data_IF_346242189009
#
_entry.id   IF_346242189009
#
_cell.length_a   1.000
_cell.length_b   1.000
_cell.length_c   1.000
_cell.angle_alpha   90.00
_cell.angle_beta   90.00
_cell.angle_gamma   90.00
#
_symmetry.space_group_name_H-M   'P 1'
#
loop_
_entity.id
_entity.type
_entity.pdbx_description
1 polymer ?
#
# COMPACT_ATOMS: atom_id res chain seq x y z
N UNK A 1 -5.27 -25.22 6.82
CA UNK A 1 -3.81 -25.84 6.36
C UNK A 1 -3.80 -25.66 5.05
N UNK A 2 -2.21 -25.55 4.99
CA UNK A 2 -1.32 -25.48 3.55
C UNK A 2 -1.55 -26.72 2.98
N UNK A 3 -1.44 -26.84 1.79
CA UNK A 3 -1.23 -27.86 1.10
C UNK A 3 -0.28 -28.72 1.36
N UNK A 4 -0.14 -30.01 1.34
CA UNK A 4 1.71 -31.34 1.17
C UNK A 4 1.08 -32.05 0.24
N UNK A 5 2.04 -32.57 -0.63
CA UNK A 5 2.12 -33.51 -1.11
C UNK A 5 3.88 -34.48 -0.55
N UNK A 6 3.73 -35.48 -0.92
CA UNK A 6 5.19 -36.52 -0.90
C UNK A 6 6.51 -35.64 -0.86
N UNK A 7 6.38 -34.40 -1.50
CA UNK A 7 7.75 -33.91 -2.25
C UNK A 7 7.91 -32.41 -0.48
N UNK A 8 6.46 -32.10 0.16
CA UNK A 8 6.86 -31.06 0.74
C UNK A 8 5.68 -29.86 0.59
N UNK A 9 5.37 -29.07 0.72
CA UNK A 9 4.24 -27.50 0.88
C UNK A 9 4.55 -27.28 -0.58
N UNK A 10 2.96 -27.20 -0.79
CA UNK A 10 2.80 -26.35 -1.70
C UNK A 10 2.37 -24.91 -1.71
N UNK A 11 3.08 -23.96 -1.87
CA UNK A 11 2.70 -22.79 -1.18
C UNK A 11 2.13 -21.95 -2.54
N UNK A 12 1.21 -20.84 -1.69
CA UNK A 12 0.27 -20.18 -2.73
C UNK A 12 0.59 -18.63 -2.18
N UNK A 13 1.65 -17.57 -3.25
CA UNK A 13 1.45 -16.35 -3.16
C UNK A 13 0.74 -15.62 -3.60
N UNK A 14 -0.44 -14.67 -3.42
CA UNK A 14 -0.87 -13.66 -4.40
C UNK A 14 -0.21 -12.38 -3.64
N UNK A 15 -0.20 -11.79 -4.69
CA UNK A 15 0.64 -10.92 -5.13
C UNK A 15 0.08 -9.26 -5.62
N UNK A 16 0.15 -8.92 -6.81
CA UNK A 16 -0.18 -7.82 -7.76
C UNK A 16 0.13 -8.37 -9.39
N UNK A 17 -0.61 -7.55 -10.38
CA UNK A 17 -0.34 -7.57 -11.50
C UNK A 17 1.12 -7.41 -11.73
N UNK A 18 1.89 -8.37 -13.17
CA UNK A 18 3.26 -8.83 -13.45
C UNK A 18 3.86 -7.72 -13.26
N UNK A 19 3.83 -6.36 -13.58
CA UNK A 19 4.46 -5.48 -14.24
C UNK A 19 4.28 -4.67 -12.38
N UNK A 20 4.19 -4.80 -11.55
CA UNK A 20 3.94 -4.10 -10.17
C UNK A 20 4.63 -4.53 -9.53
N UNK A 21 5.45 -3.76 -8.51
CA UNK A 21 6.73 -4.16 -7.65
C UNK A 21 7.16 -5.44 -6.92
N UNK A 22 5.34 -5.29 -6.49
CA UNK A 22 5.10 -6.45 -5.37
C UNK A 22 5.50 -8.17 -6.47
N UNK A 23 5.07 -8.07 -7.67
CA UNK A 23 5.41 -9.23 -8.33
C UNK A 23 6.91 -9.65 -8.52
N UNK A 24 8.14 -8.41 -8.29
CA UNK A 24 9.19 -8.78 -8.69
C UNK A 24 9.75 -9.17 -6.99
N UNK A 25 9.16 -8.54 -6.05
CA UNK A 25 8.89 -9.39 -4.22
C UNK A 25 8.82 -10.42 -4.53
N UNK A 26 7.45 -10.95 -5.05
CA UNK A 26 7.56 -12.50 -4.65
C UNK A 26 7.80 -13.69 -5.40
N UNK A 27 7.67 -13.04 -6.54
CA UNK A 27 8.97 -13.89 -7.81
C UNK A 27 10.25 -14.18 -7.37
N UNK A 28 10.73 -13.09 -6.59
CA UNK A 28 12.15 -13.35 -5.62
C UNK A 28 12.35 -14.08 -4.77
N UNK A 29 11.24 -14.18 -3.87
CA UNK A 29 10.58 -15.52 -2.80
C UNK A 29 10.42 -16.47 -3.85
N UNK A 30 9.65 -16.43 -4.47
CA UNK A 30 9.51 -18.02 -4.77
C UNK A 30 10.75 -18.94 -5.64
N UNK A 31 11.05 -17.92 -6.56
CA UNK A 31 13.00 -18.48 -7.22
C UNK A 31 13.81 -19.02 -5.50
N UNK A 32 13.72 -18.30 -5.06
CA UNK A 32 14.58 -18.83 -3.68
C UNK A 32 13.76 -20.03 -2.79
N UNK A 33 12.44 -19.87 -2.84
CA UNK A 33 12.15 -21.31 -1.75
C UNK A 33 12.72 -22.50 -2.70
N UNK A 34 12.03 -22.20 -4.03
CA UNK A 34 12.38 -23.30 -5.39
C UNK A 34 13.72 -23.72 -5.49
N UNK A 35 14.74 -23.09 -5.35
CA UNK A 35 16.03 -23.22 -5.68
C UNK A 35 16.93 -23.46 -4.08
N UNK A 36 16.12 -23.87 -3.25
CA UNK A 36 16.69 -24.02 -1.45
C UNK A 36 17.39 -25.57 -1.45
N UNK A 37 18.49 -25.45 -2.11
CA UNK A 37 19.37 -26.60 -1.56
C UNK A 37 19.84 -26.91 -0.03
N UNK A 38 19.72 -26.45 0.57
CA UNK A 38 19.58 -26.47 2.20
C UNK A 38 18.99 -27.03 2.98
N UNK A 39 17.73 -27.51 2.49
CA UNK A 39 16.73 -28.13 3.15
C UNK A 39 15.70 -28.87 2.12
N UNK A 40 16.31 -29.97 1.10
CA UNK A 40 15.20 -30.48 -0.31
C UNK A 40 14.43 -30.85 0.78
N UNK A 41 12.58 -30.72 0.41
CA UNK A 41 11.65 -31.52 0.94
C UNK A 41 10.83 -30.81 1.50
N UNK A 42 11.21 -29.00 1.96
CA UNK A 42 10.13 -28.47 2.88
C UNK A 42 9.34 -28.09 1.81
N UNK A 43 9.87 -27.26 0.82
CA UNK A 43 8.53 -26.69 -0.16
C UNK A 43 8.74 -27.82 -1.59
N UNK A 44 7.68 -28.00 -1.73
CA UNK A 44 7.51 -28.71 -3.22
C UNK A 44 7.54 -27.75 -4.48
N UNK A 45 6.81 -26.80 -4.30
CA UNK A 45 6.12 -25.91 -5.05
C UNK A 45 5.63 -24.77 -4.63
N UNK A 46 5.98 -23.58 -5.18
CA UNK A 46 5.47 -22.36 -4.89
C UNK A 46 4.80 -21.77 -6.27
N UNK A 47 3.53 -21.59 -6.08
CA UNK A 47 2.79 -20.48 -7.01
C UNK A 47 2.72 -19.09 -6.89
N UNK A 48 2.47 -18.07 -7.91
CA UNK A 48 2.62 -15.96 -7.81
C UNK A 48 1.16 -16.12 -8.22
N UNK A 49 0.35 -15.77 -8.01
CA UNK A 49 -1.11 -15.23 -8.42
C UNK A 49 -1.36 -13.82 -8.47
N UNK A 50 -2.04 -13.17 -9.31
CA UNK A 50 -2.63 -11.83 -9.33
C UNK A 50 -4.28 -12.50 -8.95
N UNK A 51 -4.85 -11.38 -8.27
CA UNK A 51 -6.03 -11.22 -7.82
C UNK A 51 -6.76 -11.06 -9.13
N UNK A 52 -7.97 -11.27 -8.89
CA UNK A 52 -9.09 -11.36 -10.25
C UNK A 52 -9.30 -9.67 -10.73
N UNK A 53 -8.93 -8.84 -9.81
CA UNK A 53 -9.39 -7.68 -10.02
C UNK A 53 -8.41 -6.60 -9.89
N UNK A 54 -7.00 -6.91 -9.55
CA UNK A 54 -6.25 -6.11 -8.92
C UNK A 54 -6.42 -5.26 -7.79
N UNK A 55 -7.07 -5.61 -6.85
CA UNK A 55 -7.38 -5.07 -5.75
C UNK A 55 -6.58 -5.46 -4.73
N UNK A 56 -5.45 -5.82 -4.90
CA UNK A 56 -4.03 -6.22 -3.73
C UNK A 56 -4.12 -6.47 -2.34
N UNK A 57 -4.39 -4.94 -2.00
CA UNK A 57 -4.45 -4.53 -0.98
C UNK A 57 -5.62 -4.56 0.32
N UNK A 58 -6.85 -4.81 -0.77
CA UNK A 58 -7.81 -5.40 0.16
C UNK A 58 -8.43 -6.69 0.27
N UNK A 59 -8.25 -6.83 -1.11
CA UNK A 59 -8.53 -8.84 -1.28
C UNK A 59 -7.44 -9.60 -0.68
N UNK A 60 -5.85 -9.38 -0.69
CA UNK A 60 -5.52 -10.27 -0.71
C UNK A 60 -5.43 -10.60 1.19
N UNK A 61 -5.59 -9.84 1.77
CA UNK A 61 -5.29 -9.96 3.19
C UNK A 61 -6.88 -11.25 3.30
N UNK A 62 -8.29 -10.65 2.39
CA UNK A 62 -9.09 -12.16 2.36
C UNK A 62 -8.97 -13.32 1.64
N UNK A 63 -8.08 -12.93 0.82
CA UNK A 63 -8.03 -14.35 0.26
C UNK A 63 -6.97 -15.55 1.13
N UNK A 64 -5.72 -14.79 2.03
CA UNK A 64 -5.12 -15.45 2.96
C UNK A 64 -6.08 -15.79 4.45
N UNK A 65 -7.06 -14.76 5.09
CA UNK A 65 -7.88 -15.89 5.54
C UNK A 65 -8.60 -16.52 5.19
N UNK A 66 -9.32 -16.81 4.65
CA UNK A 66 -9.92 -17.56 3.84
C UNK A 66 -9.34 -18.87 2.93
N UNK A 67 -7.95 -18.99 3.27
CA UNK A 67 -7.02 -19.86 2.79
C UNK A 67 -7.25 -20.74 1.52
N UNK A 68 -7.57 -19.44 0.57
CA UNK A 68 -7.35 -19.99 -1.04
C UNK A 68 -5.74 -19.72 -1.19
N UNK A 69 -5.15 -18.62 -0.84
CA UNK A 69 -3.38 -18.38 -0.63
C UNK A 69 -3.22 -18.88 0.65
N UNK A 70 -2.12 -18.54 0.61
CA UNK A 70 -0.88 -19.44 2.05
C UNK A 70 -0.50 -17.88 2.60
N UNK A 71 -0.24 -16.86 1.46
CA UNK A 71 0.92 -15.68 1.83
C UNK A 71 0.48 -14.60 0.93
N UNK A 72 -0.04 -13.15 1.27
CA UNK A 72 -0.07 -12.05 1.26
C UNK A 72 0.80 -10.87 1.17
N UNK A 73 0.82 -10.12 -0.17
CA UNK A 73 1.42 -8.63 0.67
C UNK A 73 0.93 -8.05 0.21
N UNK A 74 0.49 -6.79 1.11
CA UNK A 74 -0.59 -6.10 1.18
C UNK A 74 0.55 -4.39 1.12
N UNK A 75 -0.38 -3.53 0.60
CA UNK A 75 -0.02 -1.73 0.61
C UNK A 75 -1.54 -0.90 1.25
N UNK A 76 -1.66 0.34 2.24
CA UNK A 76 -0.58 -0.03 3.26
C UNK A 76 -0.87 -1.24 4.21
N UNK A 77 0.22 -1.27 5.27
CA UNK A 77 0.32 -2.47 6.37
C UNK A 77 -0.69 -2.67 6.91
N UNK A 78 -1.23 -1.59 7.43
CA UNK A 78 -2.94 -1.30 8.40
C UNK A 78 -3.67 -1.76 7.71
N UNK A 79 -3.82 -2.36 6.41
CA UNK A 79 -4.91 -3.22 5.84
C UNK A 79 -4.70 -4.18 6.49
N UNK A 80 -3.88 -5.25 6.67
CA UNK A 80 -3.91 -6.27 7.00
C UNK A 80 -4.20 -6.87 8.56
N UNK A 81 -3.88 -5.34 9.56
CA UNK A 81 -5.11 -4.74 10.80
C UNK A 81 -6.17 -4.82 10.74
N UNK A 82 -6.75 -4.13 10.12
CA UNK A 82 -7.81 -3.60 9.40
C UNK A 82 -9.11 -4.65 9.42
N UNK A 83 -8.04 -5.92 8.15
CA UNK A 83 -8.84 -7.32 7.98
C UNK A 83 -8.60 -7.66 9.25
N UNK A 84 -7.92 -8.30 10.16
CA UNK A 84 -8.21 -8.97 11.27
C UNK A 84 -8.95 -9.06 12.25
N UNK A 85 -9.36 -7.33 13.08
CA UNK A 85 -10.15 -6.77 13.24
C UNK A 85 -11.79 -6.69 12.87
N UNK A 86 -11.96 -6.79 11.61
CA UNK A 86 -13.12 -6.96 10.64
C UNK A 86 -14.09 -5.15 10.70
N UNK A 87 -12.69 -4.59 10.62
CA UNK A 87 -13.04 -2.87 10.97
C UNK A 87 -12.66 -2.09 9.30
N UNK A 88 -13.24 -1.26 9.13
CA UNK A 88 -13.29 0.19 7.93
C UNK A 88 -13.76 -0.83 7.03
N UNK A 89 -13.13 -1.10 5.96
CA UNK A 89 -13.32 -1.73 4.58
C UNK A 89 -13.61 -2.91 4.28
N UNK A 90 -13.44 -4.12 6.05
CA UNK A 90 -14.35 -5.06 6.13
C UNK A 90 -15.42 -5.30 6.81
N UNK A 91 -16.17 -6.40 6.82
CA UNK A 91 -17.33 -6.60 7.47
C UNK A 91 -17.10 -7.26 7.90
N UNK A 92 -16.20 -7.96 8.19
CA UNK A 92 -15.69 -9.68 8.69
C UNK A 92 -14.25 -9.52 9.35
N UNK A 93 -14.23 -10.10 10.57
CA UNK A 93 -12.57 -10.64 10.94
C UNK A 93 -12.56 -11.59 9.73
N UNK A 94 -11.12 -11.64 9.11
CA UNK A 94 -10.51 -12.31 8.20
C UNK A 94 -9.34 -13.85 8.80
N UNK A 95 -10.01 -13.22 10.36
CA UNK A 95 -8.76 -14.38 11.22
C UNK A 95 -7.78 -14.15 11.60
N UNK A 96 -6.95 -14.49 12.31
CA UNK A 96 -5.24 -14.34 12.69
C UNK A 96 -4.33 -13.90 11.60
N UNK A 97 -3.90 -13.12 11.08
CA UNK A 97 -2.94 -12.53 10.58
C UNK A 97 -1.28 -12.24 10.92
N UNK A 98 -0.38 -13.05 10.42
CA UNK A 98 0.78 -12.81 11.09
C UNK A 98 2.26 -12.51 9.89
N UNK A 99 2.78 -11.19 10.72
CA UNK A 99 3.92 -10.49 9.22
C UNK A 99 5.07 -11.49 9.51
N UNK A 100 5.35 -11.40 8.40
CA UNK A 100 6.58 -12.43 7.65
C UNK A 100 8.06 -10.88 7.54
N UNK A 101 7.25 -10.14 6.77
CA UNK A 101 8.76 -9.22 6.21
C UNK A 101 8.05 -7.48 5.96
N UNK A 102 8.35 -6.54 6.46
CA UNK A 102 8.06 -4.99 5.84
C UNK A 102 8.89 -4.50 5.22
N UNK A 103 8.71 -4.35 3.93
CA UNK A 103 9.31 -3.65 2.65
C UNK A 103 9.46 -2.02 2.92
N UNK A 104 10.75 -1.55 3.21
CA UNK A 104 10.58 -0.20 3.67
C UNK A 104 10.21 0.82 2.17
N UNK A 105 9.04 0.52 2.20
CA UNK A 105 8.47 1.70 0.87
C UNK A 105 8.22 2.90 1.40
N UNK A 106 8.68 4.19 1.53
CA UNK A 106 8.16 5.85 1.69
C UNK A 106 7.36 5.95 1.10
N UNK A 107 5.93 6.24 1.24
CA UNK A 107 4.92 6.58 0.56
C UNK A 107 3.53 7.08 1.34
N UNK A 108 3.09 8.13 0.96
CA UNK A 108 1.62 8.75 1.38
C UNK A 108 0.68 9.54 0.68
N UNK A 109 -0.06 10.02 0.77
CA UNK A 109 -1.66 10.50 -0.32
C UNK A 109 -1.01 12.12 -0.48
N UNK A 110 -1.40 12.32 -1.50
CA UNK A 110 -0.76 13.66 -2.05
C UNK A 110 -2.53 13.85 -2.59
N UNK A 111 -2.89 15.64 -1.95
CA UNK A 111 -4.31 16.35 -1.80
C UNK A 111 -4.28 17.49 -2.97
N UNK A 112 -4.42 17.21 -4.41
CA UNK A 112 -3.87 18.12 -5.09
C UNK A 112 -5.33 18.19 -5.79
N UNK A 113 -5.54 20.19 -6.11
CA UNK A 113 -6.57 20.48 -6.74
C UNK A 113 -6.09 21.80 -7.54
N UNK A 114 -6.91 22.17 -8.62
CA UNK A 114 -6.55 23.05 -9.07
C UNK A 114 -6.19 24.11 -8.74
N UNK A 115 -5.23 24.70 -8.77
CA UNK A 115 -5.13 26.01 -8.23
C UNK A 115 -6.23 27.30 -8.36
N UNK A 116 -6.97 27.16 -9.61
CA UNK A 116 -8.18 28.46 -10.29
C UNK A 116 -9.21 28.04 -9.49
N UNK A 117 -9.05 27.05 -9.11
CA UNK A 117 -10.75 26.51 -7.82
C UNK A 117 -10.26 27.93 -6.80
N UNK A 118 -9.44 28.35 -6.27
CA UNK A 118 -8.99 29.18 -5.61
C UNK A 118 -9.46 28.40 -3.92
N UNK A 119 -8.97 27.36 -3.71
CA UNK A 119 -9.19 26.21 -2.91
C UNK A 119 -7.75 26.24 -2.19
N UNK A 120 -7.57 26.69 -0.64
CA UNK A 120 -7.01 27.03 0.18
C UNK A 120 -6.38 25.47 1.33
N UNK A 121 -7.48 24.61 1.52
CA UNK A 121 -7.79 23.84 2.81
C UNK A 121 -8.63 22.91 2.08
N UNK A 122 -8.21 21.69 2.55
CA UNK A 122 -9.83 20.88 3.05
C UNK A 122 -10.77 21.11 3.39
N UNK A 123 -11.19 21.64 4.33
CA UNK A 123 -12.59 22.69 4.75
C UNK A 123 -12.90 23.35 3.76
N UNK A 124 -12.20 24.18 2.61
CA UNK A 124 -12.89 25.11 2.06
C UNK A 124 -13.96 24.25 1.08
N UNK A 125 -13.51 22.89 0.31
CA UNK A 125 -13.66 21.71 -0.38
C UNK A 125 -16.05 22.03 0.07
N UNK A 126 -16.32 21.67 1.05
CA UNK A 126 -17.47 21.49 1.54
C UNK A 126 -18.39 22.58 1.47
N UNK A 127 -17.10 23.82 1.70
CA UNK A 127 -17.60 25.45 2.17
C UNK A 127 -17.83 25.84 0.60
N UNK A 128 -17.39 25.77 -0.37
CA UNK A 128 -17.46 26.40 -1.75
C UNK A 128 -18.16 25.44 -2.57
N UNK A 129 -17.75 24.22 -2.76
CA UNK A 129 -18.50 23.40 -3.36
C UNK A 129 -18.64 23.64 -4.76
N UNK A 130 -17.14 23.57 -4.79
CA UNK A 130 -16.67 23.51 -6.42
C UNK A 130 -17.66 22.43 -7.01
N UNK A 131 -16.47 22.82 -8.91
CA UNK A 131 -17.18 22.04 -9.47
C UNK A 131 -15.74 21.03 -9.83
N UNK A 132 -15.64 19.69 -9.02
CA UNK A 132 -14.51 19.20 -8.95
C UNK A 132 -14.53 18.01 -10.19
N UNK A 133 -13.79 17.92 -11.23
CA UNK A 133 -13.83 16.34 -11.87
C UNK A 133 -12.24 15.87 -11.31
N UNK A 134 -12.54 15.07 -9.62
CA UNK A 134 -11.75 14.42 -9.37
C UNK A 134 -11.09 12.77 -9.46
N UNK A 135 -9.90 12.83 -9.85
CA UNK A 135 -9.38 11.63 -9.68
C UNK A 135 -9.20 10.84 -8.64
N UNK A 136 -9.48 9.54 -8.60
CA UNK A 136 -9.10 8.88 -7.59
C UNK A 136 -8.13 7.76 -7.63
N UNK A 137 -8.64 6.22 -7.12
CA UNK A 137 -7.97 5.44 -7.08
C UNK A 137 -9.10 4.18 -7.75
N UNK A 138 -9.36 2.99 -7.04
CA UNK A 138 -10.35 2.15 -8.36
C UNK A 138 -11.65 2.06 -7.14
N UNK A 139 -12.71 1.69 -8.05
CA UNK A 139 -13.60 1.01 -7.47
C UNK A 139 -13.97 -0.46 -8.65
N UNK A 140 -14.13 -1.91 -8.20
CA UNK A 140 -14.06 -3.08 -8.99
C UNK A 140 -15.47 -3.25 -8.33
N UNK A 141 -16.19 -4.80 -9.00
CA UNK A 141 -17.13 -5.72 -8.77
C UNK A 141 -17.35 -5.54 -6.75
N UNK A 142 -16.20 -5.95 -6.33
CA UNK A 142 -16.17 -6.65 -4.68
C UNK A 142 -16.15 -4.81 -3.95
N UNK A 143 -16.14 -3.80 -4.41
CA UNK A 143 -15.92 -2.53 -3.52
C UNK A 143 -14.86 -1.96 -4.30
N UNK A 144 -14.11 -0.61 -3.41
CA UNK A 144 -13.55 0.15 -3.83
C UNK A 144 -12.11 -0.22 -3.16
N UNK A 145 -10.78 -0.15 -3.90
CA UNK A 145 -9.59 -0.01 -3.45
C UNK A 145 -9.12 0.67 -1.76
N UNK A 146 -8.26 0.18 -1.45
CA UNK A 146 -7.68 0.63 -0.06
C UNK A 146 -7.70 2.41 0.26
N UNK A 147 -6.82 3.00 -0.97
CA UNK A 147 -6.82 4.35 -1.24
C UNK A 147 -8.33 4.80 -1.50
N UNK A 148 -9.39 4.21 -2.27
CA UNK A 148 -10.26 4.90 -2.99
C UNK A 148 -11.19 4.96 -1.02
N UNK A 149 -11.10 3.78 -0.84
CA UNK A 149 -11.87 4.12 0.70
C UNK A 149 -11.48 5.06 1.97
N UNK A 150 -10.19 5.24 1.66
CA UNK A 150 -9.37 5.88 3.05
C UNK A 150 -9.34 7.65 2.35
N UNK A 151 -9.37 8.10 0.79
CA UNK A 151 -9.91 9.22 0.63
C UNK A 151 -11.43 9.48 0.77
N UNK A 152 -11.89 8.46 0.61
CA UNK A 152 -13.51 8.80 1.38
C UNK A 152 -14.09 9.03 2.31
N UNK A 153 -12.90 8.42 3.29
CA UNK A 153 -12.98 8.46 4.70
C UNK A 153 -12.71 9.58 4.98
N UNK A 154 -11.77 10.33 4.81
CA UNK A 154 -10.72 11.85 4.57
C UNK A 154 -11.93 12.30 4.72
N UNK A 155 -12.72 12.42 2.98
CA UNK A 155 -13.55 13.38 2.91
C UNK A 155 -14.57 13.15 3.93
N UNK A 156 -15.31 12.21 4.34
CA UNK A 156 -16.54 11.76 5.01
C UNK A 156 -16.39 13.29 6.33
N UNK A 157 -14.76 13.06 6.76
CA UNK A 157 -14.23 13.54 8.31
C UNK A 157 -14.53 15.60 8.13
N UNK A 158 -14.31 15.48 6.86
CA UNK A 158 -14.54 17.14 6.44
C UNK A 158 -15.99 17.32 6.02
N UNK A 159 -17.09 16.52 6.16
CA UNK A 159 -18.27 16.71 6.01
C UNK A 159 -18.50 16.75 4.47
N UNK A 160 -17.95 15.78 3.57
CA UNK A 160 -18.58 15.73 2.53
C UNK A 160 -18.35 13.60 1.64
N UNK A 161 -18.53 13.64 0.97
CA UNK A 161 -18.12 12.63 -0.01
C UNK A 161 -18.08 12.39 -1.51
N UNK A 162 -17.78 11.39 -2.28
CA UNK A 162 -18.21 11.00 -3.55
C UNK A 162 -19.56 11.78 -4.08
N UNK A 163 -20.76 11.70 -3.81
CA UNK A 163 -21.65 11.67 -3.71
C UNK A 163 -22.05 13.47 -4.04
N UNK A 164 -21.64 13.94 -2.72
CA UNK A 164 -21.75 15.56 -2.72
C UNK A 164 -21.07 16.21 -3.87
N UNK A 165 -20.04 15.73 -4.39
CA UNK A 165 -19.16 16.04 -5.37
C UNK A 165 -20.23 16.17 -6.95
N UNK A 166 -20.52 14.87 -7.25
CA UNK A 166 -21.55 15.14 -8.10
C UNK A 166 -22.80 15.81 -8.18
N UNK A 167 -23.02 15.85 -6.82
CA UNK A 167 -24.11 16.71 -6.17
C UNK A 167 -24.05 18.16 -6.61
N UNK A 168 -22.71 18.65 -6.40
CA UNK A 168 -21.97 20.17 -7.16
C UNK A 168 -21.94 20.66 -8.68
N UNK A 169 -22.47 18.94 -9.25
CA UNK A 169 -21.98 19.21 -10.95
C UNK A 169 -21.07 18.79 -11.24
N UNK A 170 -19.95 18.24 -10.11
CA UNK A 170 -18.76 17.60 -10.31
C UNK A 170 -18.29 15.98 -11.03
N UNK A 171 -17.85 15.23 -10.82
CA UNK A 171 -18.15 13.85 -11.19
C UNK A 171 -16.46 13.15 -10.62
N UNK A 172 -16.42 12.03 -10.19
CA UNK A 172 -15.23 11.51 -9.81
C UNK A 172 -14.76 10.03 -10.97
N UNK A 173 -13.59 10.09 -11.05
CA UNK A 173 -13.20 9.04 -12.09
C UNK A 173 -12.30 8.37 -11.00
N UNK A 174 -12.05 7.12 -11.28
CA UNK A 174 -11.48 5.64 -11.00
C UNK A 174 -10.41 5.18 -11.50
N UNK A 175 -9.74 5.58 -12.09
CA UNK A 175 -8.55 4.98 -13.29
C UNK A 175 -7.77 4.15 -12.05
N UNK A 176 -7.80 4.11 -11.36
CA UNK A 176 -6.72 3.15 -10.64
C UNK A 176 -5.54 4.49 -10.09
N UNK A 177 -4.55 3.05 -10.25
CA UNK A 177 -2.74 3.76 -9.97
C UNK A 177 -2.77 5.20 -9.76
N UNK A 178 -1.85 6.10 -9.74
CA UNK A 178 -1.30 7.01 -9.90
C UNK A 178 -0.71 7.07 -11.06
N UNK A 179 0.18 6.45 -11.72
CA UNK A 179 0.90 5.81 -13.29
C UNK A 179 -0.46 5.87 -14.52
N UNK A 180 -1.64 6.29 -13.93
CA UNK A 180 -2.78 6.51 -14.68
C UNK A 180 -4.19 7.48 -14.63
N UNK A 181 -3.44 8.10 -13.32
CA UNK A 181 -4.75 9.28 -12.59
C UNK A 181 -4.04 10.42 -13.31
N UNK A 182 -3.04 10.20 -12.83
CA UNK A 182 -1.84 11.71 -13.31
C UNK A 182 -1.96 12.08 -14.70
N UNK A 183 -1.81 11.31 -15.56
CA UNK A 183 -2.03 11.70 -17.07
C UNK A 183 -3.48 12.33 -17.67
N UNK A 184 -4.73 12.16 -16.63
CA UNK A 184 -5.72 12.70 -17.08
C UNK A 184 -5.80 13.82 -16.35
N UNK A 185 -5.28 14.28 -15.07
CA UNK A 185 -5.35 15.52 -15.04
C UNK A 185 -4.06 16.63 -15.55
N UNK A 186 -3.28 15.94 -15.91
CA UNK A 186 -1.75 16.24 -16.46
C UNK A 186 -2.49 17.03 -17.65
N UNK A 187 -3.49 16.46 -18.64
CA UNK A 187 -4.45 16.64 -19.96
C UNK A 187 -5.27 17.33 -19.58
N UNK A 188 -5.89 18.14 -17.77
CA UNK A 188 -6.86 18.27 -17.89
C UNK A 188 -8.55 18.19 -18.11
N UNK A 189 -8.11 17.00 -18.37
CA UNK A 189 -9.36 16.12 -18.09
C UNK A 189 -10.10 16.28 -16.58
N UNK A 190 -9.65 16.39 -15.70
CA UNK A 190 -9.77 16.53 -14.35
C UNK A 190 -8.86 17.78 -13.77
N UNK A 191 -9.18 18.38 -12.63
CA UNK A 191 -8.63 19.28 -12.06
C UNK A 191 -8.54 19.10 -10.48
N UNK A 192 -8.60 17.76 -10.57
CA UNK A 192 -8.57 17.16 -8.66
C UNK A 192 -7.84 16.11 -8.84
N UNK A 193 -6.88 15.52 -7.76
CA UNK A 193 -6.80 14.30 -7.71
C UNK A 193 -5.95 14.49 -6.11
N UNK A 194 -6.67 12.82 -5.58
CA UNK A 194 -6.05 12.61 -4.42
C UNK A 194 -5.87 10.99 -4.42
N UNK A 195 -4.23 11.00 -4.33
CA UNK A 195 -3.77 9.45 -4.37
C UNK A 195 -2.38 9.61 -3.98
N UNK A 196 -1.85 8.21 -3.72
CA UNK A 196 -0.73 7.37 -2.93
C UNK A 196 0.54 7.43 -4.08
N UNK A 197 1.66 6.66 -4.10
CA UNK A 197 2.42 6.43 -4.81
C UNK A 197 3.27 7.57 -5.54
N UNK A 198 3.59 8.15 -4.14
CA UNK A 198 4.62 9.79 -4.04
C UNK A 198 6.03 9.46 -5.02
N UNK A 199 6.46 8.04 -5.24
CA UNK A 199 7.44 7.66 -6.05
C UNK A 199 7.87 7.69 -7.29
N UNK A 200 6.95 8.70 -8.08
CA UNK A 200 6.85 8.62 -9.28
C UNK A 200 7.14 10.84 -10.16
N UNK A 201 8.21 10.59 -10.87
CA UNK A 201 8.63 11.77 -11.34
C UNK A 201 7.31 12.91 -12.18
N UNK A 202 6.06 11.73 -12.46
CA UNK A 202 5.10 12.33 -12.78
C UNK A 202 3.85 13.19 -12.33
N UNK A 203 4.51 13.43 -10.66
CA UNK A 203 4.04 14.40 -9.96
C UNK A 203 4.65 15.70 -9.96
N UNK A 204 5.98 15.77 -10.13
CA UNK A 204 6.86 17.07 -10.63
C UNK A 204 6.22 17.73 -11.59
N UNK A 205 6.13 16.74 -13.24
CA UNK A 205 5.31 17.22 -14.17
C UNK A 205 4.00 17.49 -14.51
N UNK A 206 3.25 17.48 -13.42
CA UNK A 206 2.19 17.66 -13.15
C UNK A 206 2.00 18.85 -13.09
N UNK A 207 2.35 19.28 -11.55
CA UNK A 207 2.88 20.63 -10.91
C UNK A 207 3.45 21.48 -11.54
N UNK A 208 4.24 21.33 -12.27
CA UNK A 208 5.13 22.00 -13.11
C UNK A 208 3.86 22.60 -14.42
N UNK A 209 3.30 21.59 -15.60
CA UNK A 209 2.12 22.04 -16.25
C UNK A 209 1.03 22.54 -15.78
N UNK A 210 0.47 21.94 -14.85
CA UNK A 210 -1.09 22.71 -14.48
C UNK A 210 -0.72 22.88 -13.15
N UNK A 211 -0.93 24.25 -12.65
CA UNK A 211 -0.58 24.75 -11.09
C UNK A 211 -1.95 23.93 -10.31
N UNK A 212 -1.57 23.33 -9.67
CA UNK A 212 -1.83 22.86 -8.18
C UNK A 212 -1.54 23.37 -7.28
N UNK A 213 -2.66 23.60 -6.25
CA UNK A 213 -2.58 23.71 -4.72
C UNK A 213 -2.31 22.12 -3.78
N UNK A 214 -1.27 21.83 -3.18
CA UNK A 214 -1.61 20.62 -2.61
C UNK A 214 -2.07 20.94 -0.74
N UNK A 215 -3.04 20.60 -0.72
CA UNK A 215 -3.79 20.71 0.80
C UNK A 215 -3.28 19.82 1.35
N UNK A 216 -3.03 20.19 3.00
CA UNK A 216 -2.85 19.60 4.15
C UNK A 216 -3.94 19.19 4.81
N UNK A 217 -4.00 17.88 5.50
CA UNK A 217 -4.94 17.73 6.37
C UNK A 217 -4.81 18.43 7.85
N UNK A 218 -6.02 18.45 8.27
CA UNK A 218 -5.93 18.94 9.85
C UNK A 218 -5.89 17.64 10.86
N UNK A 219 -4.84 18.21 11.95
CA UNK A 219 -4.62 17.66 12.72
C UNK A 219 -5.57 16.56 13.52
N UNK A 220 -7.16 16.90 13.38
CA UNK A 220 -8.37 16.26 14.58
C UNK A 220 -8.65 15.15 13.09
N UNK A 221 -8.64 15.44 11.88
CA UNK A 221 -8.64 14.16 10.99
C UNK A 221 -7.68 13.12 10.74
N UNK A 222 -6.77 13.48 10.77
CA UNK A 222 -5.24 12.24 11.23
C UNK A 222 -5.58 11.56 12.81
N UNK A 223 -5.79 12.49 13.50
CA UNK A 223 -6.03 11.72 14.78
C UNK A 223 -7.24 11.09 14.98
N UNK A 224 -8.52 11.33 13.99
CA UNK A 224 -9.40 10.35 13.82
C UNK A 224 -8.98 9.58 13.04
N UNK A 225 -8.32 9.02 11.97
CA UNK A 225 -7.90 7.87 11.09
C UNK A 225 -6.86 7.36 11.89
N UNK A 226 -6.32 7.77 12.70
CA UNK A 226 -5.40 7.27 13.56
C UNK A 226 -6.30 6.34 14.75
N UNK A 227 -7.39 7.34 15.16
CA UNK A 227 -7.46 6.42 16.57
C UNK A 227 -8.69 5.20 16.51
N UNK A 228 -9.16 5.25 14.83
CA UNK A 228 -10.85 4.74 14.55
C UNK A 228 -9.76 3.65 13.92
N UNK A 229 -8.76 3.98 12.91
CA UNK A 229 -8.51 2.52 11.69
C UNK A 229 -7.10 2.42 11.83
N UNK A 230 -6.22 3.36 12.72
CA UNK A 230 -4.45 2.96 13.12
C UNK A 230 -3.73 3.02 12.12
N UNK A 231 -4.21 4.13 11.32
CA UNK A 231 -3.36 5.15 10.70
C UNK A 231 -2.54 5.58 11.15
N UNK A 232 -1.30 6.06 10.28
CA UNK A 232 0.06 6.60 10.82
C UNK A 232 0.05 8.22 10.40
N UNK A 233 0.54 8.98 11.09
CA UNK A 233 0.70 10.74 10.52
C UNK A 233 1.62 10.19 9.66
N UNK A 234 1.84 11.33 8.56
CA UNK A 234 3.08 11.62 7.19
C UNK A 234 3.03 12.97 7.40
N UNK A 235 4.40 13.51 6.75
CA UNK A 235 4.63 15.01 6.09
C UNK A 235 5.31 15.04 5.13
N UNK A 236 4.38 15.83 4.00
CA UNK A 236 4.37 16.03 2.79
C UNK A 236 5.40 17.31 2.76
N UNK A 237 6.77 16.86 2.60
CA UNK A 237 7.84 18.20 3.10
C UNK A 237 7.74 19.34 1.91
N UNK A 238 7.76 20.55 2.63
CA UNK A 238 8.37 21.91 1.44
C UNK A 238 9.38 21.83 0.92
N UNK A 239 8.74 22.08 -0.29
CA UNK A 239 9.16 22.19 -1.47
C UNK A 239 9.22 20.62 -2.45
N UNK A 240 8.44 19.52 -1.82
CA UNK A 240 8.61 18.33 -2.40
C UNK A 240 7.30 18.02 -3.73
N UNK A 241 6.64 19.16 -3.71
CA UNK A 241 6.42 19.76 -5.13
C UNK A 241 6.40 21.23 -5.29
N UNK A 242 5.91 21.59 -6.16
CA UNK A 242 5.87 23.23 -6.52
C UNK A 242 4.74 23.75 -5.83
N UNK A 243 4.91 24.97 -5.44
CA UNK A 243 3.66 25.38 -4.64
C UNK A 243 3.74 24.92 -3.19
N UNK A 244 4.12 23.91 -2.83
CA UNK A 244 4.17 23.34 -1.07
C UNK A 244 5.35 24.05 -0.55
N UNK A 245 5.26 25.47 -0.31
CA UNK A 245 5.85 26.50 0.32
C UNK A 245 6.24 25.82 2.19
N UNK A 246 5.20 24.68 2.49
CA UNK A 246 5.54 24.49 3.96
C UNK A 246 5.11 23.24 3.72
N UNK A 247 5.77 22.71 5.06
CA UNK A 247 5.33 21.11 5.79
C UNK A 247 4.01 21.01 5.68
N UNK A 248 3.21 19.97 5.46
CA UNK A 248 1.78 19.41 5.44
C UNK A 248 1.76 18.35 5.87
N UNK A 249 0.57 18.15 6.82
CA UNK A 249 -0.11 16.81 7.42
C UNK A 249 -0.71 16.08 6.61
N UNK A 250 -0.49 14.74 6.60
CA UNK A 250 -1.25 13.89 6.02
C UNK A 250 -1.00 12.19 6.47
N UNK A 251 -1.88 11.51 5.83
CA UNK A 251 -1.60 9.85 6.26
C UNK A 251 -0.27 9.92 5.46
N UNK A 252 0.37 8.37 6.10
CA UNK A 252 0.72 7.81 6.48
C UNK A 252 0.42 6.28 5.10
N UNK A 253 1.01 6.17 4.09
CA UNK A 253 0.58 4.70 3.04
C UNK A 253 2.08 4.22 2.99
N UNK A 254 2.72 4.05 3.55
CA UNK A 254 4.22 3.67 3.48
C UNK A 254 4.24 2.04 3.57
N UNK A 255 4.67 1.36 2.82
CA UNK A 255 5.46 0.15 3.25
C UNK A 255 4.54 -1.57 2.66
N UNK A 256 5.45 -2.16 2.41
CA UNK A 256 5.04 -3.06 1.51
C UNK A 256 5.19 -4.67 2.48
N UNK A 257 3.72 -4.56 3.38
CA UNK A 257 3.74 -6.31 4.36
C UNK A 257 3.49 -7.15 3.66
N UNK A 258 4.37 -8.28 3.61
CA UNK A 258 4.44 -9.78 3.57
C UNK A 258 3.59 -10.29 4.42
N UNK A 259 2.61 -11.01 4.69
CA UNK A 259 1.69 -12.02 5.92
C UNK A 259 1.40 -12.86 5.31
N UNK A 260 1.17 -13.50 6.13
CA UNK A 260 0.60 -14.92 6.51
C UNK A 260 -0.26 -15.42 7.19
N UNK A 261 -1.38 -16.36 7.27
CA UNK A 261 -2.42 -16.82 8.71
C UNK A 261 -1.23 -17.38 9.54
N UNK A 262 -1.73 -17.02 10.85
CA UNK A 262 -1.06 -17.12 11.95
C UNK A 262 -0.71 -19.34 12.06
N UNK A 263 -1.43 -19.90 11.29
CA UNK A 263 -1.49 -21.18 11.21
C UNK A 263 -0.45 -21.81 10.36
N UNK A 264 0.05 -20.78 9.56
CA UNK A 264 1.38 -21.30 8.84
C UNK A 264 2.43 -22.19 9.58
N UNK A 265 2.81 -23.02 9.18
CA UNK A 265 4.06 -23.74 9.26
C UNK A 265 5.52 -23.16 9.65
N UNK A 266 5.54 -22.71 10.82
CA UNK A 266 6.56 -21.93 11.08
C UNK A 266 7.71 -22.38 10.17
N UNK A 267 8.21 -23.18 9.72
CA UNK A 267 9.20 -23.26 9.07
C UNK A 267 9.19 -22.52 7.74
N UNK A 268 8.04 -22.77 6.84
CA UNK A 268 7.76 -21.91 6.31
C UNK A 268 7.88 -20.23 6.23
N UNK A 269 7.50 -19.90 7.16
CA UNK A 269 7.55 -18.23 7.74
C UNK A 269 8.91 -18.08 7.92
N UNK A 270 9.67 -18.85 8.63
CA UNK A 270 11.35 -18.85 8.60
C UNK A 270 11.94 -18.84 7.07
N UNK A 271 11.62 -19.68 6.08
CA UNK A 271 12.44 -19.39 4.96
C UNK A 271 11.59 -18.16 4.05
N UNK A 272 10.47 -17.75 4.59
CA UNK A 272 10.27 -16.50 3.63
C UNK A 272 10.64 -15.42 4.07
N UNK A 273 10.55 -15.47 5.63
CA UNK A 273 12.17 -14.23 5.71
C UNK A 273 13.00 -13.90 5.65
N UNK A 274 14.10 -15.28 5.79
CA UNK A 274 15.55 -15.51 5.32
C UNK A 274 15.55 -15.02 3.58
N UNK A 275 14.02 -16.03 2.84
CA UNK A 275 13.92 -15.22 1.41
C UNK A 275 14.60 -14.00 1.03
N UNK A 276 13.38 -13.55 1.90
CA UNK A 276 13.48 -11.66 1.81
C UNK A 276 14.34 -11.14 2.10
N UNK A 277 15.51 -11.38 2.97
CA UNK A 277 16.73 -10.77 3.41
C UNK A 277 17.75 -11.42 2.47
N UNK A 278 17.83 -12.28 1.61
CA UNK A 278 18.23 -13.14 1.05
C UNK A 278 18.52 -11.93 -0.13
N UNK A 279 17.23 -11.91 -0.93
CA UNK A 279 16.85 -11.13 -2.10
C UNK A 279 17.29 -9.85 -2.07
N UNK A 280 17.16 -9.21 -0.76
CA UNK A 280 17.49 -7.60 -0.52
C UNK A 280 17.71 -7.15 -1.23
N UNK A 281 18.93 -7.34 -2.24
CA UNK A 281 19.58 -6.27 -3.17
C UNK A 281 19.40 -6.43 -4.85
N UNK A 282 18.74 -7.89 -4.67
CA UNK A 282 18.03 -7.94 -5.92
C UNK A 282 16.48 -7.44 -6.11
N UNK A 283 15.92 -6.92 -4.67
CA UNK A 283 14.59 -6.33 -4.43
C UNK A 283 15.05 -5.08 -4.61
N UNK A 284 15.82 -4.43 -4.20
CA UNK A 284 16.22 -3.13 -3.83
C UNK A 284 16.92 -2.63 -5.52
N UNK A 285 17.59 -3.48 -6.46
CA UNK A 285 18.12 -3.29 -7.47
C UNK A 285 17.45 -2.17 -8.54
N UNK A 286 16.37 -2.46 -8.81
CA UNK A 286 15.75 -1.41 -10.14
C UNK A 286 15.97 -0.02 -8.92
N UNK A 287 15.57 0.18 -7.97
CA UNK A 287 15.60 1.78 -6.91
C UNK A 287 16.81 2.42 -6.81
N UNK A 288 18.11 1.36 -6.61
CA UNK A 288 19.42 2.08 -6.77
C UNK A 288 19.80 3.37 -6.61
N UNK A 289 19.42 3.80 -8.51
CA UNK A 289 19.93 4.76 -8.93
C UNK A 289 18.81 6.14 -9.19
N UNK A 290 17.81 5.54 -8.00
CA UNK A 290 16.65 6.72 -8.16
C UNK A 290 17.08 8.03 -7.16
N UNK A 291 16.31 8.95 -7.34
CA UNK A 291 17.27 10.17 -6.20
C UNK A 291 15.67 9.68 -5.16
N UNK A 292 16.18 10.11 -3.80
CA UNK A 292 15.98 9.31 -3.10
C UNK A 292 14.29 10.07 -2.66
N UNK A 293 13.59 10.69 -3.30
CA UNK A 293 12.38 11.77 -2.62
C UNK A 293 11.45 10.49 -3.90
N UNK A 294 12.10 10.05 -5.44
CA UNK A 294 10.69 9.41 -5.71
C UNK A 294 11.80 7.73 -5.68
N UNK A 295 11.98 7.47 -5.20
CA UNK A 295 12.72 6.35 -4.54
C UNK A 295 11.37 5.03 -4.43
N UNK A 296 10.46 4.29 -4.62
CA UNK A 296 9.84 3.43 -4.15
C UNK A 296 10.32 2.52 -3.18
N UNK A 297 11.46 2.51 -2.41
CA UNK A 297 11.95 1.97 -1.54
C UNK A 297 13.80 2.31 -1.24
N UNK A 298 13.27 2.09 0.29
CA UNK A 298 14.42 2.55 1.12
C UNK A 298 15.65 1.49 0.98
N UNK A 299 16.94 2.54 0.20
CA UNK A 299 18.00 1.30 0.32
C UNK A 299 19.62 2.20 0.30
N UNK A 300 20.23 0.99 1.35
CA UNK A 300 19.96 -0.62 1.23
C UNK A 300 18.65 -1.02 2.15
N UNK A 301 17.99 -2.06 1.87
CA UNK A 301 17.16 -2.87 2.99
C UNK A 301 17.56 -3.54 3.96
N UNK A 302 17.50 -3.27 5.14
CA UNK A 302 18.36 -4.09 6.23
C UNK A 302 17.31 -4.95 6.45
N UNK A 303 17.77 -5.72 7.38
CA UNK A 303 16.89 -6.38 8.55
C UNK A 303 16.02 -6.29 9.54
N UNK A 304 16.50 -4.71 9.81
CA UNK A 304 15.50 -3.72 10.88
C UNK A 304 14.15 -3.43 10.00
N UNK A 305 14.18 -2.65 8.74
CA UNK A 305 13.14 -2.41 7.80
C UNK A 305 12.38 -3.48 7.94
N UNK A 306 13.02 -5.01 7.34
CA UNK A 306 11.96 -5.99 7.29
C UNK A 306 11.39 -6.29 8.64
N UNK A 307 11.69 -6.26 9.57
CA UNK A 307 11.31 -7.02 11.15
C UNK A 307 10.27 -6.19 11.63
N UNK A 308 11.08 -5.19 11.65
CA UNK A 308 10.01 -3.89 12.92
C UNK A 308 8.94 -2.72 12.12
N UNK A 309 8.43 -2.36 12.51
CA UNK A 309 7.91 -1.58 12.51
C UNK A 309 6.20 -1.92 11.86
N UNK A 310 6.15 -3.73 11.97
CA UNK A 310 5.05 -4.47 11.03
C UNK A 310 3.92 -4.19 11.94
N UNK A 311 2.76 -3.66 11.69
CA UNK A 311 1.61 -3.15 11.94
C UNK A 311 0.66 -4.60 12.94
N UNK A 312 1.23 -5.53 12.31
CA UNK A 312 0.82 -6.70 12.96
C UNK A 312 1.78 -7.95 13.54
N UNK A 313 1.68 -8.16 14.70
CA UNK A 313 2.76 -9.43 15.51
C UNK A 313 3.49 -10.19 14.20
N UNK A 314 4.49 -10.61 14.02
CA UNK A 314 5.93 -11.13 13.58
C UNK A 314 5.13 -12.84 13.46
N UNK A 315 5.19 -13.37 12.41
CA UNK A 315 5.01 -15.16 12.66
C UNK A 315 6.32 -15.16 13.61
N UNK A 316 5.91 -16.42 14.27
CA UNK A 316 6.97 -17.01 15.20
C UNK A 316 8.04 -17.99 14.34
N UNK A 317 8.31 -18.45 13.45
CA UNK A 317 9.39 -18.42 12.31
C UNK A 317 10.06 -17.49 11.76
N UNK A 318 9.35 -16.45 11.38
CA UNK A 318 9.85 -15.06 10.99
C UNK A 318 10.78 -14.59 11.88
N UNK A 319 10.54 -14.29 13.40
CA UNK A 319 10.77 -13.69 14.26
C UNK A 319 11.92 -14.58 14.80
N UNK A 320 12.03 -15.74 14.57
CA UNK A 320 12.80 -16.71 14.78
C UNK A 320 14.40 -16.30 14.11
N UNK A 321 14.20 -16.25 12.98
CA UNK A 321 14.97 -16.08 11.83
C UNK A 321 15.51 -14.68 11.82
N UNK A 322 15.23 -13.41 12.43
CA UNK A 322 15.56 -12.69 12.62
C UNK A 322 16.16 -12.53 13.92
N UNK A 323 16.22 -13.21 15.30
CA UNK A 323 16.69 -12.78 15.99
C UNK A 323 18.00 -13.97 16.08
N UNK A 324 17.99 -14.75 14.96
CA UNK A 324 18.96 -15.44 14.73
C UNK A 324 20.26 -14.76 13.80
N UNK A 325 19.51 -13.94 13.20
CA UNK A 325 20.58 -13.08 12.68
C UNK A 325 21.08 -11.65 13.29
N UNK A 326 20.85 -11.60 14.95
CA UNK A 326 21.37 -10.64 15.26
C UNK A 326 20.08 -9.30 15.23
N UNK A 327 18.87 -8.92 14.52
CA UNK A 327 18.21 -7.86 14.39
C UNK A 327 17.18 -8.03 15.12
N UNK A 328 16.53 -8.71 16.40
CA UNK A 328 15.61 -8.81 17.09
C UNK A 328 16.02 -9.53 18.36
#
# INVERSE_FOLDING_TARGET
MVQRDEWGYILRIVSHTPFHPWARITAALAQSLDGNREKPGVVSSVGVYAPKFGLGSLENPKMVGRGEVDVGITNPPITAKLAMEGIGPYRESVGSLRAIARFPEPDYIFWLVDEKLGIASMEDIPRRKPRLTLVSGRICPTGPDTITWTIEEVMKRYGFNYQDIASWGGKVLFPGQATIGVPIVKKRDANAIFQEGVHHVMWEDLVESYPMNCLGLSADVVEYMKSKYGFVENTIPKGRLKGVEKDLLTLDFGGWLLFCREDLPAELAYLLAKASMDNRERIAAPYKDQPPHIRSLEVPITAQHLSTQCVIPLHPGAERYYKEIGCL
#
